data_IF_805226644089
#
_entry.id   IF_805226644089
#
_cell.length_a   1.000
_cell.length_b   1.000
_cell.length_c   1.000
_cell.angle_alpha   90.00
_cell.angle_beta   90.00
_cell.angle_gamma   90.00
#
_symmetry.space_group_name_H-M   'P 1'
#
loop_
_entity.id
_entity.type
_entity.pdbx_description
1 polymer ?
#
# COMPACT_ATOMS: atom_id res chain seq x y z
N UNK A 1 31.52 -25.26 6.19
CA UNK A 1 32.00 -23.89 5.61
C UNK A 1 31.54 -22.62 5.05
N UNK A 2 31.11 -21.94 5.79
CA UNK A 2 30.46 -20.68 5.63
C UNK A 2 30.91 -19.56 5.01
N UNK A 3 30.37 -19.31 3.73
CA UNK A 3 31.26 -18.58 3.11
C UNK A 3 29.99 -17.43 3.48
N UNK A 4 30.89 -16.76 4.63
CA UNK A 4 30.80 -14.97 4.76
C UNK A 4 31.16 -14.27 3.02
N UNK A 5 29.50 -14.50 2.18
CA UNK A 5 29.58 -13.50 1.02
C UNK A 5 29.57 -12.47 1.61
N UNK A 6 30.85 -11.60 1.27
CA UNK A 6 31.63 -10.78 1.09
C UNK A 6 30.63 -9.33 0.86
N UNK A 7 29.67 -9.46 1.68
CA UNK A 7 29.12 -7.56 1.20
C UNK A 7 29.58 -6.13 0.27
N UNK A 8 31.29 -6.28 1.20
CA UNK A 8 32.28 -5.55 0.11
C UNK A 8 32.62 -5.67 -0.91
N UNK A 9 31.75 -6.66 -1.84
CA UNK A 9 32.37 -7.72 -3.06
C UNK A 9 32.87 -6.18 -4.11
N UNK A 10 33.83 -5.61 -4.54
CA UNK A 10 34.20 -4.30 -5.32
C UNK A 10 32.83 -3.29 -5.36
N UNK A 11 32.79 -2.42 -4.15
CA UNK A 11 31.88 -1.03 -4.70
C UNK A 11 32.77 -0.91 -6.08
N UNK A 12 31.89 -0.24 -6.67
CA UNK A 12 32.51 0.43 -8.09
C UNK A 12 33.10 1.48 -7.46
N UNK A 13 34.35 2.33 -8.08
CA UNK A 13 34.66 3.37 -7.87
C UNK A 13 34.15 4.48 -7.67
N UNK A 14 33.85 5.21 -6.68
CA UNK A 14 33.36 5.96 -6.15
C UNK A 14 33.17 7.43 -6.51
N UNK A 15 32.44 8.57 -6.88
CA UNK A 15 32.89 10.17 -7.18
C UNK A 15 33.23 11.02 -6.09
N UNK A 16 34.15 11.71 -6.52
CA UNK A 16 34.80 12.98 -5.74
C UNK A 16 33.86 12.87 -4.89
N UNK A 17 33.69 13.31 -3.18
CA UNK A 17 33.13 14.30 -2.31
C UNK A 17 31.12 13.73 -2.34
N UNK A 18 31.72 12.18 -2.61
CA UNK A 18 30.11 11.38 -1.99
C UNK A 18 30.46 10.95 -0.40
N UNK A 19 29.62 10.36 0.00
CA UNK A 19 29.56 8.95 1.20
C UNK A 19 29.06 8.09 0.69
N UNK A 20 29.83 7.27 1.48
CA UNK A 20 28.44 5.81 1.50
C UNK A 20 28.55 5.23 2.89
N UNK A 21 26.94 5.03 3.19
CA UNK A 21 26.89 4.13 4.39
C UNK A 21 26.30 2.88 3.78
N UNK A 22 26.60 2.27 4.90
CA UNK A 22 26.21 0.37 4.54
C UNK A 22 25.81 -0.09 5.74
N UNK A 23 24.56 -0.68 5.50
CA UNK A 23 23.77 -1.97 6.45
C UNK A 23 23.89 -3.44 5.22
N UNK A 24 24.59 -3.93 6.44
CA UNK A 24 24.79 -5.44 6.24
C UNK A 24 24.47 -6.35 6.81
N UNK A 25 23.90 -7.81 6.28
CA UNK A 25 23.55 -8.57 7.32
C UNK A 25 21.67 -8.11 8.08
N UNK A 26 21.22 -7.30 7.58
CA UNK A 26 20.03 -7.37 8.10
C UNK A 26 19.27 -8.30 8.23
N UNK A 27 18.66 -8.70 9.01
CA UNK A 27 17.56 -9.84 9.25
C UNK A 27 16.60 -9.63 9.65
N UNK A 28 15.18 -9.85 8.88
CA UNK A 28 13.66 -9.65 9.42
C UNK A 28 13.10 -10.85 8.58
N UNK A 29 12.06 -10.93 9.73
CA UNK A 29 10.40 -11.90 9.37
C UNK A 29 9.52 -10.91 8.87
N UNK A 30 9.41 -11.54 7.71
CA UNK A 30 8.04 -11.18 6.91
C UNK A 30 6.92 -11.93 6.63
N UNK A 31 5.64 -11.74 6.07
CA UNK A 31 4.95 -12.83 5.26
C UNK A 31 5.51 -12.33 4.12
N UNK A 32 5.68 -12.59 2.95
CA UNK A 32 5.97 -12.31 1.63
C UNK A 32 5.94 -13.37 0.25
N UNK A 33 5.49 -13.31 -0.66
CA UNK A 33 5.37 -14.60 -1.38
C UNK A 33 4.50 -14.43 -2.51
N UNK A 34 4.45 -15.12 -3.52
CA UNK A 34 3.45 -14.70 -4.70
C UNK A 34 2.53 -16.28 -4.64
N UNK A 35 2.66 -17.50 -4.04
CA UNK A 35 2.05 -18.44 -4.00
C UNK A 35 1.17 -18.14 -3.06
N UNK A 36 -0.18 -18.87 -3.19
CA UNK A 36 -0.69 -19.29 -2.09
C UNK A 36 -0.39 -19.87 -0.97
N UNK A 37 0.38 -21.07 -0.97
CA UNK A 37 1.01 -21.75 0.07
C UNK A 37 1.69 -21.25 0.63
N UNK A 38 2.37 -19.60 0.77
CA UNK A 38 3.41 -18.97 0.98
C UNK A 38 2.21 -18.22 1.81
N UNK A 39 1.56 -18.32 2.54
CA UNK A 39 0.11 -17.37 3.20
C UNK A 39 0.36 -17.63 4.85
N UNK A 40 0.59 -16.67 4.78
CA UNK A 40 0.46 -17.02 7.06
C UNK A 40 1.50 -17.69 7.29
N UNK A 41 2.62 -17.82 6.55
CA UNK A 41 3.88 -18.56 6.75
C UNK A 41 4.86 -17.34 6.55
N UNK A 42 5.72 -16.46 7.83
CA UNK A 42 6.87 -15.60 8.01
C UNK A 42 7.88 -16.32 6.97
N UNK A 43 8.42 -15.54 6.24
CA UNK A 43 9.80 -16.35 6.31
C UNK A 43 11.25 -15.00 6.20
N UNK A 44 12.22 -15.12 6.22
CA UNK A 44 13.47 -14.92 6.56
C UNK A 44 14.17 -13.95 5.63
N UNK A 45 14.03 -12.25 5.74
CA UNK A 45 14.79 -12.37 4.46
C UNK A 45 16.08 -11.31 5.22
N UNK A 46 16.79 -11.33 4.26
CA UNK A 46 18.31 -10.34 4.74
C UNK A 46 18.17 -9.58 3.41
N UNK A 47 18.90 -8.04 4.22
CA UNK A 47 19.16 -7.05 3.55
C UNK A 47 20.41 -6.83 3.62
N UNK A 48 20.89 -6.18 2.58
CA UNK A 48 22.23 -5.69 2.19
C UNK A 48 21.77 -4.13 1.30
N UNK A 49 22.30 -3.12 2.13
CA UNK A 49 22.28 -1.64 1.64
C UNK A 49 23.50 -1.18 1.56
N UNK A 50 23.35 -0.33 0.63
CA UNK A 50 24.59 0.46 0.35
C UNK A 50 24.12 1.87 0.41
N UNK A 51 23.90 3.04 0.83
CA UNK A 51 23.49 4.16 0.30
C UNK A 51 24.55 5.15 0.37
N UNK A 52 24.51 5.82 -0.76
CA UNK A 52 25.72 7.10 -1.37
C UNK A 52 24.58 8.30 -0.91
N UNK A 53 25.47 9.32 -0.24
CA UNK A 53 25.22 10.83 0.68
C UNK A 53 25.90 11.69 0.05
N UNK A 54 25.32 12.64 -0.16
CA UNK A 54 26.42 13.97 -0.24
C UNK A 54 27.58 13.69 0.73
N UNK A 55 28.85 14.82 0.42
CA UNK A 55 29.63 15.58 1.75
C UNK A 55 28.95 15.52 3.22
N UNK A 56 29.04 15.34 4.19
CA UNK A 56 28.77 15.99 5.36
C UNK A 56 28.95 17.51 5.65
N UNK A 57 28.55 18.42 6.01
CA UNK A 57 29.01 19.68 6.09
C UNK A 57 29.70 19.93 7.12
N UNK A 58 30.81 20.90 7.00
CA UNK A 58 31.59 21.67 7.93
C UNK A 58 31.16 20.70 9.17
N UNK A 59 30.18 21.03 9.73
CA UNK A 59 29.56 20.91 11.08
C UNK A 59 29.55 19.34 11.67
N UNK A 60 30.40 19.10 12.41
CA UNK A 60 29.87 17.42 12.73
C UNK A 60 28.33 17.32 13.52
N UNK A 61 27.52 17.77 12.88
CA UNK A 61 26.27 17.33 13.67
C UNK A 61 25.56 16.38 13.08
N UNK A 62 25.25 15.34 14.23
CA UNK A 62 25.04 13.99 14.01
C UNK A 62 23.66 14.10 13.68
N UNK A 63 22.35 15.44 13.76
CA UNK A 63 21.71 15.74 13.24
C UNK A 63 21.42 15.83 12.10
N UNK A 64 22.43 16.14 11.33
CA UNK A 64 22.44 16.49 9.80
C UNK A 64 22.96 15.50 9.03
N UNK A 65 23.08 14.55 9.29
CA UNK A 65 23.73 12.78 8.76
C UNK A 65 22.64 11.80 8.96
N UNK A 66 22.50 10.98 7.69
CA UNK A 66 21.77 9.97 7.36
C UNK A 66 22.28 8.79 8.45
N UNK A 67 21.63 8.93 9.85
CA UNK A 67 21.80 7.90 10.60
C UNK A 67 21.34 6.43 9.95
N UNK A 68 22.08 5.35 10.11
CA UNK A 68 21.92 3.75 10.04
C UNK A 68 20.45 3.70 10.76
N UNK A 69 20.00 3.65 11.68
CA UNK A 69 18.70 3.66 11.93
C UNK A 69 17.33 3.91 11.13
N UNK A 70 17.94 5.40 10.38
CA UNK A 70 17.35 5.66 9.01
C UNK A 70 16.80 4.82 8.27
N UNK A 71 17.96 3.75 7.71
CA UNK A 71 17.87 2.69 6.81
C UNK A 71 17.21 1.47 7.16
N UNK A 72 17.24 1.10 9.00
CA UNK A 72 16.78 0.52 9.53
C UNK A 72 15.05 0.71 9.72
N UNK A 73 14.69 1.65 9.74
CA UNK A 73 13.62 2.18 9.88
C UNK A 73 12.67 2.02 8.45
N UNK A 74 13.42 2.68 7.26
CA UNK A 74 12.72 2.36 6.24
C UNK A 74 12.61 1.06 5.58
N UNK A 75 13.38 0.11 6.16
CA UNK A 75 12.88 -1.09 5.32
C UNK A 75 11.36 -1.73 6.79
N UNK A 76 11.41 -1.01 7.56
CA UNK A 76 10.55 -1.81 8.88
C UNK A 76 9.45 -1.07 8.63
N UNK A 77 9.92 0.38 8.12
CA UNK A 77 8.41 0.60 7.65
C UNK A 77 7.58 -0.02 6.40
N UNK A 78 8.49 -0.61 5.03
CA UNK A 78 8.12 -0.88 3.91
C UNK A 78 7.22 -2.33 4.61
N UNK A 79 7.86 -3.15 5.39
CA UNK A 79 7.84 -3.83 5.51
C UNK A 79 5.88 -3.78 6.48
N UNK A 80 5.97 -3.17 7.41
CA UNK A 80 4.79 -2.99 8.27
C UNK A 80 3.74 -2.64 7.17
N UNK A 81 3.81 -1.94 6.19
CA UNK A 81 3.26 -0.90 5.57
C UNK A 81 1.56 -1.96 4.36
N UNK A 82 1.98 -3.32 4.30
CA UNK A 82 1.50 -4.08 3.71
C UNK A 82 2.48 -5.47 3.21
N UNK A 83 1.61 -6.62 3.17
CA UNK A 83 2.39 -7.97 2.34
C UNK A 83 2.44 -8.11 0.87
N UNK A 84 3.33 -8.22 0.67
CA UNK A 84 4.42 -7.64 -0.95
C UNK A 84 3.71 -9.34 -1.27
N UNK A 85 3.64 -9.41 -2.81
CA UNK A 85 3.85 -10.57 -3.79
C UNK A 85 5.27 -10.90 -3.56
N UNK A 86 6.26 -9.83 -4.32
CA UNK A 86 7.55 -10.04 -5.00
C UNK A 86 8.41 -9.26 -3.80
N UNK A 87 10.33 -9.85 -4.07
CA UNK A 87 10.79 -9.19 -3.80
C UNK A 87 11.04 -8.00 -4.62
N UNK A 88 11.30 -7.81 -5.47
CA UNK A 88 10.98 -6.84 -6.99
C UNK A 88 10.84 -6.16 -6.29
N UNK A 89 9.70 -5.92 -5.95
CA UNK A 89 8.27 -4.49 -5.27
C UNK A 89 8.88 -4.35 -3.84
N UNK A 90 9.54 -5.15 -2.99
CA UNK A 90 9.75 -4.66 -1.82
C UNK A 90 10.89 -4.20 -2.15
N UNK A 91 12.36 -4.52 -2.48
CA UNK A 91 13.40 -3.61 -2.92
C UNK A 91 13.10 -2.35 -3.95
N UNK A 92 12.31 -1.80 -4.72
CA UNK A 92 11.95 -1.21 -5.50
C UNK A 92 11.41 0.05 -4.14
N UNK A 93 10.30 -0.58 -3.10
CA UNK A 93 9.92 0.37 -2.47
C UNK A 93 10.58 0.97 -1.25
N UNK A 94 11.81 -0.01 -0.67
CA UNK A 94 12.77 0.42 0.03
C UNK A 94 13.67 1.33 -0.79
N UNK A 95 14.50 1.02 -1.70
CA UNK A 95 14.88 1.96 -2.65
C UNK A 95 13.87 3.23 -2.93
N UNK A 96 13.18 3.22 -2.69
CA UNK A 96 12.31 4.67 -3.68
C UNK A 96 12.41 5.48 -1.87
N UNK A 97 12.15 4.74 -1.32
CA UNK A 97 11.64 5.42 0.61
C UNK A 97 12.95 6.06 0.85
N UNK A 98 14.42 5.37 0.64
CA UNK A 98 15.60 6.03 0.65
C UNK A 98 15.81 7.19 -0.36
N UNK A 99 15.79 7.05 -1.27
CA UNK A 99 16.06 7.97 -2.64
C UNK A 99 15.13 9.29 -2.21
N UNK A 100 13.65 9.48 -1.79
CA UNK A 100 13.02 10.31 -1.19
C UNK A 100 14.18 11.14 -0.07
N UNK A 101 14.74 10.53 0.48
CA UNK A 101 15.62 11.69 1.48
C UNK A 101 16.55 12.34 0.86
N UNK A 102 16.57 13.57 1.32
CA UNK A 102 17.09 14.69 0.96
C UNK A 102 18.62 14.83 0.58
N UNK A 103 19.76 13.93 1.57
CA UNK A 103 20.68 13.78 1.39
C UNK A 103 21.80 12.16 1.03
N UNK A 104 20.07 11.27 0.05
CA UNK A 104 20.51 9.89 -0.39
C UNK A 104 20.17 10.52 -2.03
N UNK A 105 21.71 10.09 -2.75
CA UNK A 105 22.18 10.38 -4.55
C UNK A 105 21.88 9.17 -4.81
N UNK A 106 22.20 7.77 -4.21
CA UNK A 106 21.91 6.72 -4.98
C UNK A 106 21.81 5.67 -4.10
N UNK A 107 21.49 4.34 -3.96
CA UNK A 107 21.23 3.11 -3.66
C UNK A 107 21.22 1.97 -4.16
N UNK A 108 21.94 1.27 -3.42
CA UNK A 108 22.62 -0.21 -3.54
C UNK A 108 21.35 -1.03 -2.75
N UNK A 109 20.61 -1.92 -3.39
CA UNK A 109 19.58 -2.86 -2.49
C UNK A 109 19.82 -4.57 -2.87
N UNK A 110 20.29 -4.91 -1.83
CA UNK A 110 20.24 -6.69 -2.02
C UNK A 110 19.13 -7.46 -0.88
N UNK A 111 18.17 -8.09 -1.62
CA UNK A 111 17.10 -8.27 -0.51
C UNK A 111 16.93 -9.78 -0.88
N UNK A 112 17.27 -10.94 -0.31
CA UNK A 112 17.44 -12.40 -0.40
C UNK A 112 16.48 -13.28 1.03
N UNK A 113 16.31 -14.07 0.55
CA UNK A 113 15.02 -14.90 1.30
C UNK A 113 16.02 -16.13 2.11
N UNK A 114 16.34 -16.18 2.84
CA UNK A 114 17.20 -17.62 3.80
C UNK A 114 16.65 -18.76 3.81
N UNK A 115 15.24 -18.91 3.68
CA UNK A 115 14.60 -20.08 4.15
C UNK A 115 13.90 -20.88 3.18
N UNK A 116 14.49 -20.84 1.39
CA UNK A 116 14.17 -21.37 0.50
C UNK A 116 15.22 -22.38 0.05
N UNK A 117 15.32 -23.71 0.65
CA UNK A 117 15.69 -24.51 0.43
C UNK A 117 17.59 -24.29 0.29
N UNK A 118 18.22 -25.42 -0.09
CA UNK A 118 19.90 -25.47 0.67
C UNK A 118 20.32 -24.02 -0.32
N UNK A 119 19.80 -23.24 -0.99
CA UNK A 119 20.32 -21.71 -1.77
C UNK A 119 19.77 -20.98 -1.40
N UNK A 120 20.34 -19.88 -1.51
CA UNK A 120 20.06 -18.31 -1.17
C UNK A 120 19.24 -17.82 -2.68
N UNK A 121 18.26 -17.22 -2.40
CA UNK A 121 17.88 -16.69 -3.51
C UNK A 121 17.28 -15.12 -2.93
N UNK A 122 17.80 -14.10 -4.15
CA UNK A 122 17.10 -12.58 -3.82
C UNK A 122 17.24 -11.82 -5.33
N UNK A 123 17.05 -10.72 -5.06
CA UNK A 123 17.16 -9.55 -6.20
C UNK A 123 18.17 -8.39 -5.27
N UNK A 124 18.69 -7.87 -6.72
CA UNK A 124 19.66 -7.13 -6.21
C UNK A 124 18.85 -5.93 -7.62
N UNK A 125 19.33 -4.58 -6.97
CA UNK A 125 18.81 -3.91 -7.30
C UNK A 125 19.83 -2.31 -7.22
N UNK A 126 19.76 -1.27 -8.31
CA UNK A 126 20.29 -0.56 -8.25
C UNK A 126 20.07 0.69 -8.36
N UNK A 127 19.53 1.99 -8.39
CA UNK A 127 19.02 3.13 -8.44
C UNK A 127 19.00 4.36 -8.31
N UNK A 128 19.30 5.40 -9.01
CA UNK A 128 19.49 6.78 -8.53
C UNK A 128 18.93 7.62 -8.08
N UNK A 129 18.88 9.02 -7.56
CA UNK A 129 18.40 9.91 -7.79
C UNK A 129 17.89 10.84 -9.04
N UNK A 130 16.74 10.55 -9.79
CA UNK A 130 16.81 11.74 -10.98
C UNK A 130 17.68 13.25 -10.69
N UNK A 131 18.45 13.27 -11.94
CA UNK A 131 19.38 14.54 -11.45
C UNK A 131 18.19 15.90 -11.76
N UNK A 132 18.41 16.71 -10.80
CA UNK A 132 17.83 18.16 -10.98
C UNK A 132 16.56 17.61 -10.14
N UNK A 133 15.52 16.64 -9.51
CA UNK A 133 14.73 17.13 -8.82
C UNK A 133 14.64 18.03 -7.50
N UNK A 134 14.67 18.80 -6.95
CA UNK A 134 14.76 19.69 -5.82
C UNK A 134 13.97 18.28 -5.03
N UNK A 135 14.19 18.63 -3.48
CA UNK A 135 13.94 17.40 -2.57
C UNK A 135 12.50 17.60 -2.77
N UNK A 136 11.61 16.17 -2.98
CA UNK A 136 10.05 15.49 -2.71
C UNK A 136 9.71 16.60 -1.64
N UNK A 137 9.00 17.83 -2.12
CA UNK A 137 8.18 18.71 -0.54
C UNK A 137 8.48 17.51 0.41
N UNK A 138 8.80 17.92 1.88
CA UNK A 138 8.50 17.23 3.44
C UNK A 138 7.08 16.93 3.23
N UNK A 139 6.82 15.71 3.83
CA UNK A 139 5.45 14.90 4.12
C UNK A 139 4.36 15.09 2.61
N UNK A 140 3.84 13.96 2.48
CA UNK A 140 2.48 13.86 2.02
C UNK A 140 1.83 15.07 2.54
N UNK A 141 1.71 15.85 1.60
CA UNK A 141 0.79 17.25 2.10
C UNK A 141 -0.22 15.89 1.81
N UNK A 142 -1.38 15.26 2.99
CA UNK A 142 -2.66 14.60 3.33
C UNK A 142 -3.65 15.39 1.92
N UNK A 143 -3.44 15.07 0.94
CA UNK A 143 -4.82 15.72 -0.38
C UNK A 143 -6.11 15.43 0.56
N UNK A 144 -7.00 16.36 -0.40
CA UNK A 144 -8.27 16.65 0.82
C UNK A 144 -9.04 15.08 1.15
N UNK A 145 -9.28 14.83 2.41
CA UNK A 145 -10.09 13.50 2.65
C UNK A 145 -11.33 13.84 1.91
N UNK A 146 -11.28 12.07 1.86
CA UNK A 146 -11.78 12.03 0.62
C UNK A 146 -13.51 11.66 1.73
N UNK A 147 -14.72 11.55 0.58
CA UNK A 147 -16.16 11.25 1.20
C UNK A 147 -16.07 9.77 0.87
N UNK A 148 -16.06 9.14 1.78
CA UNK A 148 -16.12 7.22 1.41
C UNK A 148 -17.52 7.20 1.91
N UNK A 149 -18.37 6.62 0.87
CA UNK A 149 -19.06 6.40 0.93
C UNK A 149 -19.70 4.56 0.59
N UNK A 150 -20.61 3.63 1.23
CA UNK A 150 -20.89 2.59 1.27
C UNK A 150 -22.17 2.85 0.74
N UNK A 151 -21.89 1.69 -0.86
CA UNK A 151 -23.37 1.89 -1.95
C UNK A 151 -23.92 0.49 -1.22
N UNK A 152 -24.76 0.41 -0.33
CA UNK A 152 -25.95 -0.93 -0.47
C UNK A 152 -26.79 -1.75 -2.02
N UNK A 153 -26.46 -3.00 -2.41
CA UNK A 153 -27.37 -3.74 -3.09
C UNK A 153 -28.57 -3.08 -3.87
N UNK A 154 -29.50 -2.35 -2.67
CA UNK A 154 -30.76 -1.95 -2.92
C UNK A 154 -30.05 -0.58 -3.71
N UNK A 155 -29.41 0.07 -3.20
CA UNK A 155 -28.89 1.69 -3.46
C UNK A 155 -28.40 1.43 -5.20
N UNK A 156 -27.39 -0.06 -5.54
CA UNK A 156 -26.87 -0.35 -6.40
C UNK A 156 -27.99 -0.21 -7.88
N UNK A 157 -29.13 -0.70 -7.75
CA UNK A 157 -29.87 -1.33 -8.06
C UNK A 157 -30.93 0.34 -8.33
N UNK A 158 -31.13 0.91 -7.64
CA UNK A 158 -32.22 2.18 -7.79
C UNK A 158 -31.68 2.85 -9.44
N UNK A 159 -32.65 3.41 -10.01
CA UNK A 159 -32.80 4.30 -11.05
C UNK A 159 -31.90 5.86 -10.22
N UNK A 160 -32.48 6.29 -9.31
CA UNK A 160 -32.18 7.22 -8.45
C UNK A 160 -29.92 7.56 -8.43
N UNK A 161 -29.60 6.34 -8.38
CA UNK A 161 -28.22 6.13 -8.21
C UNK A 161 -27.82 7.29 -8.80
N UNK A 162 -27.85 8.01 -9.65
CA UNK A 162 -26.30 8.60 -10.65
C UNK A 162 -26.87 10.06 -9.50
N UNK A 163 -28.31 10.34 -9.39
CA UNK A 163 -28.49 11.74 -8.78
C UNK A 163 -27.90 11.62 -7.39
N UNK A 164 -27.68 10.47 -6.55
CA UNK A 164 -27.71 10.46 -5.25
C UNK A 164 -25.85 10.44 -5.12
N UNK A 165 -24.72 10.68 -6.15
CA UNK A 165 -23.54 10.56 -6.59
C UNK A 165 -23.75 11.70 -6.82
N UNK A 166 -24.50 12.55 -7.41
CA UNK A 166 -23.92 14.26 -7.65
C UNK A 166 -24.41 15.09 -6.57
N UNK A 167 -25.31 13.84 -5.94
CA UNK A 167 -25.15 14.94 -4.07
C UNK A 167 -23.81 14.74 -3.21
N UNK A 168 -23.43 13.84 -3.70
CA UNK A 168 -21.92 13.35 -2.36
C UNK A 168 -20.65 14.24 -3.49
N UNK A 169 -20.62 14.09 -4.69
CA UNK A 169 -19.94 15.02 -5.32
C UNK A 169 -19.36 16.72 -4.82
N UNK A 170 -19.08 17.00 -4.13
CA UNK A 170 -18.76 18.58 -3.63
C UNK A 170 -17.17 18.92 -4.49
N UNK A 171 -17.60 19.89 -5.45
CA UNK A 171 -15.91 20.79 -5.85
C UNK A 171 -15.25 20.02 -4.92
N UNK A 172 -14.20 19.90 -5.02
CA UNK A 172 -12.32 19.91 -4.29
C UNK A 172 -12.68 18.94 -2.96
N UNK A 173 -13.53 17.79 -2.87
CA UNK A 173 -13.85 17.09 -2.16
C UNK A 173 -13.87 15.72 -3.38
N UNK A 174 -12.61 14.61 -2.80
CA UNK A 174 -13.04 13.57 -3.63
C UNK A 174 -14.10 12.48 -3.24
N UNK A 175 -14.77 11.81 -3.73
CA UNK A 175 -15.33 10.76 -3.31
C UNK A 175 -15.12 9.13 -3.74
N UNK A 176 -14.88 8.27 -2.85
CA UNK A 176 -14.91 7.11 -2.53
C UNK A 176 -15.60 6.19 -2.44
N UNK A 177 -16.34 5.54 -3.17
CA UNK A 177 -16.90 4.26 -3.46
C UNK A 177 -16.83 3.33 -2.59
N UNK A 178 -17.25 2.46 -1.42
CA UNK A 178 -17.43 1.10 -1.54
C UNK A 178 -18.72 0.35 -1.49
N UNK A 179 -18.61 -1.00 -2.08
CA UNK A 179 -19.69 -1.93 -2.76
C UNK A 179 -20.07 -2.54 -1.77
N UNK A 180 -21.01 -2.97 -1.45
CA UNK A 180 -22.02 -3.89 -0.37
C UNK A 180 -22.17 -4.77 -1.40
N UNK A 181 -21.97 -6.19 -0.99
CA UNK A 181 -22.33 -7.50 -2.67
C UNK A 181 -23.66 -7.75 -1.57
N UNK A 182 -24.46 -8.24 -2.81
CA UNK A 182 -25.96 -9.00 -1.94
C UNK A 182 -25.31 -10.58 -1.35
N UNK A 183 -25.82 -11.28 -1.01
CA UNK A 183 -25.14 -12.69 -0.41
C UNK A 183 -24.96 -13.34 -2.07
N UNK A 184 -23.96 -13.97 -2.14
CA UNK A 184 -23.78 -15.28 -3.09
C UNK A 184 -24.95 -15.96 -3.22
N UNK A 185 -25.35 -16.55 -4.20
CA UNK A 185 -26.32 -17.91 -4.24
C UNK A 185 -26.27 -19.14 -4.05
N UNK A 186 -24.50 -19.33 -4.02
CA UNK A 186 -23.97 -20.26 -4.20
C UNK A 186 -23.00 -20.03 -2.88
N UNK A 187 -23.13 -20.38 -1.71
CA UNK A 187 -22.08 -20.52 -0.83
C UNK A 187 -20.64 -21.89 -0.62
N UNK A 188 -19.57 -21.19 -0.63
CA UNK A 188 -18.61 -22.34 -0.59
C UNK A 188 -18.19 -23.21 0.68
N UNK A 189 -17.55 -24.06 0.36
CA UNK A 189 -17.39 -25.36 1.52
C UNK A 189 -16.40 -24.73 2.64
N UNK A 190 -15.67 -24.34 2.07
CA UNK A 190 -14.70 -23.50 3.26
C UNK A 190 -14.76 -22.33 3.49
N UNK A 191 -14.62 -21.63 5.05
CA UNK A 191 -14.38 -20.46 4.92
C UNK A 191 -13.81 -19.58 3.88
N UNK A 192 -12.49 -19.89 4.21
CA UNK A 192 -11.12 -19.23 3.27
C UNK A 192 -11.85 -19.23 1.88
N UNK A 193 -12.53 -19.77 1.27
CA UNK A 193 -13.63 -20.07 -0.14
C UNK A 193 -14.45 -19.10 -0.42
N UNK A 194 -15.12 -19.06 0.47
CA UNK A 194 -16.15 -18.35 1.03
C UNK A 194 -15.98 -16.57 1.28
N UNK A 195 -14.76 -16.69 1.81
CA UNK A 195 -14.17 -15.41 2.51
C UNK A 195 -13.77 -14.63 0.31
N UNK A 196 -13.60 -15.64 -0.33
CA UNK A 196 -12.87 -14.60 -1.34
C UNK A 196 -14.41 -14.90 -2.32
N UNK A 197 -15.15 -15.38 -2.50
CA UNK A 197 -16.82 -15.77 -3.21
C UNK A 197 -17.19 -13.82 -2.61
N UNK A 198 -17.26 -13.91 -0.92
CA UNK A 198 -17.25 -12.78 -0.76
C UNK A 198 -17.09 -11.55 -1.49
N UNK A 199 -15.53 -11.42 -1.65
CA UNK A 199 -14.69 -9.97 -2.01
C UNK A 199 -14.82 -9.78 -4.04
N UNK A 200 -15.23 -11.35 -4.36
CA UNK A 200 -15.46 -11.50 -6.19
C UNK A 200 -16.80 -10.59 -6.07
N UNK A 201 -17.69 -10.93 -5.04
CA UNK A 201 -18.93 -10.38 -5.02
C UNK A 201 -19.48 -9.23 -4.67
N UNK A 202 -18.64 -8.32 -3.98
CA UNK A 202 -18.28 -6.77 -3.79
C UNK A 202 -17.63 -6.23 -5.22
N UNK A 203 -15.97 -6.87 -5.52
CA UNK A 203 -15.55 -6.84 -7.09
C UNK A 203 -16.81 -6.44 -7.86
N UNK A 204 -17.52 -7.49 -8.40
CA UNK A 204 -19.18 -7.34 -9.51
C UNK A 204 -19.91 -5.89 -9.02
N UNK A 205 -20.32 -5.95 -7.78
CA UNK A 205 -21.20 -4.69 -7.06
C UNK A 205 -20.48 -3.78 -7.41
N UNK A 206 -19.08 -3.43 -7.71
CA UNK A 206 -18.01 -2.02 -7.73
C UNK A 206 -18.71 -1.79 -9.65
N UNK A 207 -18.27 -3.11 -10.21
CA UNK A 207 -18.82 -3.02 -12.04
C UNK A 207 -20.15 -2.59 -11.66
N UNK A 208 -20.73 -3.37 -11.76
CA UNK A 208 -22.18 -2.80 -11.53
C UNK A 208 -22.60 -1.71 -11.20
N UNK A 209 -21.72 -0.55 -9.92
CA UNK A 209 -21.95 0.52 -9.84
C UNK A 209 -21.02 1.50 -11.00
N UNK A 210 -20.07 1.40 -11.25
CA UNK A 210 -19.30 1.61 -12.17
C UNK A 210 -19.93 1.74 -13.36
N UNK A 211 -20.85 1.08 -14.42
CA UNK A 211 -21.71 1.13 -15.51
C UNK A 211 -23.27 2.04 -15.14
N UNK A 212 -23.02 2.84 -14.12
CA UNK A 212 -24.05 3.76 -14.14
C UNK A 212 -23.77 4.87 -13.84
N UNK A 213 -22.65 5.38 -13.84
CA UNK A 213 -21.59 6.99 -13.44
C UNK A 213 -20.72 7.12 -14.65
N UNK A 214 -20.40 7.63 -15.73
CA UNK A 214 -19.36 7.78 -16.67
C UNK A 214 -18.06 8.15 -16.25
N UNK A 215 -18.16 9.04 -14.82
CA UNK A 215 -17.02 9.46 -13.69
C UNK A 215 -16.57 8.49 -12.94
N UNK A 216 -17.22 7.41 -13.30
CA UNK A 216 -16.66 6.25 -11.96
C UNK A 216 -15.65 5.28 -12.64
N UNK A 217 -14.49 4.74 -11.67
CA UNK A 217 -13.37 4.07 -12.16
C UNK A 217 -13.41 3.45 -11.15
N UNK A 218 -13.40 1.71 -11.30
CA UNK A 218 -13.05 0.90 -10.61
C UNK A 218 -11.85 0.98 -10.03
N UNK A 219 -10.85 0.90 -8.89
CA UNK A 219 -9.32 0.94 -8.71
C UNK A 219 -9.72 -0.49 -7.41
N UNK A 220 -8.60 -0.97 -7.67
CA UNK A 220 -7.80 -2.20 -6.98
C UNK A 220 -6.70 -1.78 -6.02
N UNK A 221 -5.73 -0.63 -6.18
CA UNK A 221 -4.90 -0.24 -5.97
C UNK A 221 -4.72 0.74 -5.03
N UNK A 222 -3.81 1.13 -4.37
CA UNK A 222 -3.58 2.61 -3.89
C UNK A 222 -3.46 3.96 -4.83
N UNK A 223 -2.17 3.12 -5.40
CA UNK A 223 -1.48 4.08 -6.71
C UNK A 223 -3.07 4.76 -7.83
N UNK A 224 -3.61 3.43 -7.84
CA UNK A 224 -4.89 4.08 -8.95
C UNK A 224 -5.81 4.92 -7.92
N UNK A 225 -6.31 4.39 -6.68
CA UNK A 225 -6.95 4.89 -6.07
C UNK A 225 -6.50 6.78 -5.44
N UNK A 226 -5.30 7.05 -5.41
CA UNK A 226 -4.40 8.06 -5.41
C UNK A 226 -5.04 8.89 -6.47
N UNK A 227 -4.17 8.31 -7.57
CA UNK A 227 -4.98 8.68 -9.18
C UNK A 227 -6.22 9.09 -9.47
N UNK A 228 -7.18 8.65 -8.92
CA UNK A 228 -8.65 8.67 -9.38
C UNK A 228 -8.99 9.93 -8.18
N UNK A 229 -8.91 10.09 -7.02
CA UNK A 229 -8.79 11.26 -6.37
C UNK A 229 -8.43 12.50 -6.81
N UNK A 230 -7.02 12.52 -7.27
CA UNK A 230 -6.16 13.78 -7.69
C UNK A 230 -6.92 14.26 -9.20
N UNK A 231 -7.57 13.18 -10.00
CA UNK A 231 -7.84 13.11 -11.43
C UNK A 231 -9.40 14.10 -10.95
N UNK A 232 -9.72 13.90 -10.21
CA UNK A 232 -11.45 13.71 -9.57
C UNK A 232 -12.69 12.97 -9.84
N UNK A 233 -11.74 11.79 -10.53
CA UNK A 233 -12.75 10.89 -10.63
C UNK A 233 -13.17 10.17 -9.30
N UNK A 234 -15.07 9.10 -9.85
CA UNK A 234 -15.66 8.80 -8.77
C UNK A 234 -14.98 7.12 -8.70
N UNK A 235 -13.76 6.80 -7.62
CA UNK A 235 -13.30 6.14 -7.52
C UNK A 235 -14.19 5.05 -6.60
N UNK A 236 -14.61 3.60 -7.16
CA UNK A 236 -15.08 2.46 -6.66
C UNK A 236 -14.41 1.53 -6.67
N UNK A 237 -14.25 1.48 -4.95
CA UNK A 237 -13.28 0.44 -4.41
C UNK A 237 -13.33 -1.18 -4.70
N UNK A 238 -12.38 -2.24 -5.62
CA UNK A 238 -12.49 -3.02 -5.60
C UNK A 238 -11.60 -3.70 -4.68
N UNK A 239 -11.86 -4.77 -4.00
CA UNK A 239 -11.31 -4.94 -2.28
C UNK A 239 -10.60 -6.40 -2.26
N UNK A 240 -10.39 -7.25 -3.20
CA UNK A 240 -9.88 -8.33 -3.43
C UNK A 240 -8.24 -8.08 -3.00
N UNK A 241 -7.72 -7.26 -3.93
CA UNK A 241 -6.21 -7.09 -3.77
C UNK A 241 -5.88 -6.38 -2.96
N UNK A 242 -6.54 -5.25 -2.17
CA UNK A 242 -5.98 -4.71 -0.76
C UNK A 242 -5.96 -5.39 0.91
N UNK A 243 -7.44 -5.94 0.40
CA UNK A 243 -7.78 -6.62 1.74
C UNK A 243 -6.89 -7.97 2.09
N UNK A 244 -6.47 -8.83 0.58
CA UNK A 244 -5.49 -10.04 0.71
C UNK A 244 -3.97 -9.44 1.00
N UNK A 245 -3.93 -8.02 1.27
CA UNK A 245 -2.38 -8.08 1.21
C UNK A 245 -2.49 -6.95 2.55
N UNK A 246 -3.48 -7.01 3.35
CA UNK A 246 -3.43 -6.76 4.70
C UNK A 246 -2.70 -7.38 5.52
N UNK A 247 -2.37 -6.61 6.94
CA UNK A 247 -1.41 -7.43 7.84
C UNK A 247 -2.19 -7.81 8.66
N UNK A 248 -3.52 -7.00 9.73
CA UNK A 248 -4.45 -7.13 9.93
C UNK A 248 -4.92 -9.19 10.04
N UNK A 249 -4.90 -9.67 10.26
CA UNK A 249 -6.02 -11.24 10.44
C UNK A 249 -7.45 -10.56 10.28
N UNK A 250 -8.08 -9.63 11.22
CA UNK A 250 -9.60 -9.62 10.84
C UNK A 250 -9.89 -8.90 9.90
N UNK A 251 -8.94 -8.27 9.09
CA UNK A 251 -9.08 -7.79 7.95
C UNK A 251 -9.36 -8.60 7.01
N UNK A 252 -8.58 -9.51 6.88
CA UNK A 252 -7.84 -10.42 5.51
C UNK A 252 -9.53 -11.77 6.13
N UNK A 253 -9.59 -12.23 7.03
CA UNK A 253 -10.62 -13.02 6.88
C UNK A 253 -12.93 -12.83 7.72
N UNK A 254 -12.25 -11.32 8.48
CA UNK A 254 -13.65 -11.46 8.94
C UNK A 254 -13.90 -10.21 8.84
N UNK A 255 -13.54 -9.30 8.60
CA UNK A 255 -14.69 -7.99 8.47
C UNK A 255 -15.15 -7.90 7.01
N UNK A 256 -16.06 -7.09 7.14
CA UNK A 256 -17.39 -7.21 6.34
C UNK A 256 -18.22 -5.78 5.84
N UNK A 257 -18.71 -5.51 5.09
CA UNK A 257 -19.82 -4.50 4.83
C UNK A 257 -19.50 -3.43 5.56
N UNK A 258 -19.70 -2.57 6.84
CA UNK A 258 -19.33 -1.03 6.89
C UNK A 258 -18.16 -1.61 7.82
N UNK A 259 -18.00 -2.67 8.95
CA UNK A 259 -16.97 -2.81 9.39
C UNK A 259 -15.66 -2.74 8.38
N UNK A 260 -15.38 -3.46 7.41
CA UNK A 260 -14.37 -3.36 6.23
C UNK A 260 -14.59 -2.23 5.48
N UNK A 261 -15.43 -1.65 5.52
CA UNK A 261 -15.64 -0.08 4.91
C UNK A 261 -15.24 1.15 5.41
N UNK A 262 -15.41 0.83 6.91
CA UNK A 262 -14.79 1.78 8.30
C UNK A 262 -13.17 1.72 8.11
N UNK A 263 -12.19 0.13 8.21
CA UNK A 263 -10.76 0.48 7.46
C UNK A 263 -10.70 0.65 6.98
N UNK A 264 -11.10 0.39 5.73
CA UNK A 264 -10.89 1.11 4.15
C UNK A 264 -10.87 2.80 4.57
N UNK A 265 -11.92 3.29 5.15
CA UNK A 265 -11.51 4.93 5.12
C UNK A 265 -10.51 5.87 6.19
N UNK A 266 -10.41 4.31 7.27
CA UNK A 266 -8.95 5.03 8.10
C UNK A 266 -7.81 4.74 7.45
N UNK A 267 -7.83 3.94 6.38
CA UNK A 267 -6.04 4.35 5.32
C UNK A 267 -6.25 4.99 4.55
N UNK A 268 -7.65 6.00 4.61
CA UNK A 268 -7.60 7.04 3.44
C UNK A 268 -7.69 8.48 4.74
N UNK A 269 -7.44 8.72 5.65
CA UNK A 269 -7.78 9.48 6.59
C UNK A 269 -9.16 10.02 7.09
N UNK A 270 -9.71 9.62 6.45
CA UNK A 270 -11.40 9.75 6.72
C UNK A 270 -12.03 9.86 7.92
N UNK A 271 -12.76 10.53 8.60
CA UNK A 271 -13.37 9.89 10.16
C UNK A 271 -14.45 9.98 10.06
N UNK A 272 -15.07 9.52 9.31
CA UNK A 272 -16.99 8.89 9.33
C UNK A 272 -16.88 8.42 7.49
N UNK A 273 -18.10 7.45 7.36
CA UNK A 273 -18.43 6.98 6.38
C UNK A 273 -19.97 7.18 6.25
N UNK A 274 -20.17 7.70 5.15
CA UNK A 274 -21.75 7.15 4.68
C UNK A 274 -22.26 6.28 3.95
N UNK A 275 -23.47 5.48 4.07
CA UNK A 275 -24.10 4.61 3.65
C UNK A 275 -25.21 5.66 2.47
N UNK A 276 -25.24 4.60 1.27
CA UNK A 276 -26.52 4.89 0.42
C UNK A 276 -27.26 3.32 0.02
N UNK A 277 -27.97 3.75 0.98
CA UNK A 277 -29.74 2.88 0.53
C UNK A 277 -30.78 2.95 -0.37
N UNK A 278 -31.60 2.28 -0.45
CA UNK A 278 -32.72 2.14 -1.03
C UNK A 278 -33.39 3.83 -1.10
N UNK A 279 -33.39 3.72 0.51
CA UNK A 279 -34.24 5.50 0.44
C UNK A 279 -33.21 7.03 0.00
N UNK A 280 -31.74 6.30 -0.34
CA UNK A 280 -30.71 7.37 -0.40
C UNK A 280 -29.55 6.99 0.63
N UNK A 281 -28.73 8.61 0.10
CA UNK A 281 -27.80 8.83 1.29
C UNK A 281 -28.47 9.07 2.40
N UNK A 282 -27.61 8.46 3.27
CA UNK A 282 -28.50 8.48 5.21
C UNK A 282 -27.74 9.98 5.21
N UNK A 283 -28.51 10.54 6.28
CA UNK A 283 -28.09 11.71 6.46
C UNK A 283 -27.15 12.04 7.49
N UNK A 284 -27.04 11.04 8.05
CA UNK A 284 -26.03 11.26 9.28
C UNK A 284 -24.41 10.22 8.79
N UNK A 285 -23.54 10.96 8.80
CA UNK A 285 -22.14 10.00 8.56
C UNK A 285 -21.91 9.58 9.55
N UNK A 286 -21.52 7.99 9.69
CA UNK A 286 -21.43 7.65 11.07
C UNK A 286 -19.77 7.40 11.24
N UNK A 287 -19.64 7.98 12.36
CA UNK A 287 -17.99 8.59 12.73
C UNK A 287 -17.75 6.89 12.64
N UNK A 288 -16.23 6.65 12.47
CA UNK A 288 -15.47 5.43 12.94
C UNK A 288 -15.20 5.32 14.39
N UNK A 289 -15.66 4.03 14.61
CA UNK A 289 -15.82 3.74 15.97
C UNK A 289 -13.95 3.33 15.95
N UNK A 290 -12.98 3.53 17.22
CA UNK A 290 -11.88 2.64 17.42
C UNK A 290 -12.23 0.99 17.95
N UNK A 291 -11.99 0.33 17.17
CA UNK A 291 -11.98 -0.92 17.43
C UNK A 291 -11.46 -2.27 16.99
#
# INVERSE_FOLDING_TARGET
>A
MNTLVDFRREAAPKPAGVNRLLLGDYVRKTEIGAFGEERGIEQTLRFNVTVETGAPGPDDDVDTILSYDTLVQAIDDVLGAERLDLLETLADRVADRLLGLPTVGHVQLRVEKLDRGPFTLGVEIERSAPAGLAPLPDRISAGPVPVVAMVTPEAAGDPRLPDWLDRLAEPGRPVVLTACAARSASPASTAEAQRQVDLLAMEQAAWSIAARDPRACVVDSRTELQHAMDTGLLAIWAPSRMVRRAREAPVRDDLKGLALTSWFARSLGADSVRVIDGGGPTGAARPLSDR
#
